data_IF_821921043595
#
_entry.id   IF_821921043595
#
_cell.length_a   1.000
_cell.length_b   1.000
_cell.length_c   1.000
_cell.angle_alpha   90.00
_cell.angle_beta   90.00
_cell.angle_gamma   90.00
#
_symmetry.space_group_name_H-M   'P 1'
#
loop_
_entity.id
_entity.type
_entity.pdbx_description
1 polymer ?
#
# COMPACT_ATOMS: atom_id res chain seq x y z
N UNK A 1 13.11 22.06 12.57
CA UNK A 1 12.35 21.35 13.54
C UNK A 1 11.57 21.82 14.78
N UNK A 2 12.21 23.38 14.79
CA UNK A 2 11.73 24.05 15.64
C UNK A 2 10.13 24.72 14.77
N UNK A 3 10.40 24.92 13.68
CA UNK A 3 9.70 25.91 13.17
C UNK A 3 8.57 24.81 12.61
N UNK A 4 8.36 23.68 13.10
CA UNK A 4 7.45 22.75 12.82
C UNK A 4 6.26 22.89 14.10
N UNK A 5 6.97 23.06 15.03
CA UNK A 5 6.05 23.59 16.44
C UNK A 5 5.96 25.11 16.58
N UNK A 6 6.71 25.79 16.02
CA UNK A 6 5.85 27.30 15.93
C UNK A 6 4.77 26.81 15.32
N UNK A 7 4.68 26.81 14.47
CA UNK A 7 3.00 26.50 13.26
C UNK A 7 2.24 25.64 14.14
N UNK A 8 2.52 24.51 14.89
CA UNK A 8 1.53 24.26 15.45
C UNK A 8 1.29 24.72 16.81
N UNK A 9 1.78 25.85 17.09
CA UNK A 9 1.40 26.48 18.46
C UNK A 9 0.54 27.53 18.17
N UNK A 10 0.81 27.84 16.88
CA UNK A 10 0.32 29.15 15.91
C UNK A 10 -1.70 28.64 15.87
N UNK A 11 -1.53 27.15 15.41
CA UNK A 11 -2.87 26.69 15.12
C UNK A 11 -3.25 26.46 16.58
N UNK A 12 -2.76 26.13 17.56
CA UNK A 12 -3.36 26.24 19.54
C UNK A 12 -3.85 27.63 19.90
N UNK A 13 -3.31 28.41 18.78
CA UNK A 13 -3.97 29.92 19.91
C UNK A 13 -5.05 30.19 18.63
N UNK A 14 -5.43 30.11 17.38
CA UNK A 14 -6.40 29.89 16.55
C UNK A 14 -7.76 29.44 17.70
N UNK A 15 -7.69 28.74 18.61
CA UNK A 15 -8.81 28.29 19.13
C UNK A 15 -9.29 29.49 20.59
N UNK A 16 -8.88 30.40 20.32
CA UNK A 16 -9.14 32.09 21.21
C UNK A 16 -10.47 32.62 19.94
N UNK A 17 -10.35 32.30 19.41
CA UNK A 17 -11.47 33.34 18.36
C UNK A 17 -13.10 33.16 19.00
N UNK A 18 -13.58 33.63 19.81
CA UNK A 18 -14.94 34.21 19.86
C UNK A 18 -16.09 33.23 19.57
N UNK A 19 -17.04 32.29 20.63
CA UNK A 19 -18.32 32.34 21.00
C UNK A 19 -19.14 33.20 19.78
N UNK A 20 -19.16 32.72 18.64
CA UNK A 20 -20.71 33.48 18.34
C UNK A 20 -21.71 32.48 18.60
N UNK A 21 -22.68 32.99 19.66
CA UNK A 21 -24.08 32.88 19.68
C UNK A 21 -24.83 32.73 18.46
N UNK A 22 -24.49 32.84 17.17
CA UNK A 22 -25.51 32.79 16.50
C UNK A 22 -25.51 31.37 15.23
N UNK A 23 -24.40 30.55 15.76
CA UNK A 23 -24.23 29.79 14.94
C UNK A 23 -24.70 28.76 16.16
N UNK A 24 -25.83 28.55 17.27
CA UNK A 24 -26.30 28.00 17.85
C UNK A 24 -27.65 27.68 17.45
N UNK A 25 -28.44 28.87 16.42
CA UNK A 25 -30.07 28.56 16.27
C UNK A 25 -30.07 27.95 14.79
N UNK A 26 -29.35 27.44 14.11
CA UNK A 26 -29.17 26.39 12.86
C UNK A 26 -30.08 25.73 12.98
N UNK A 27 -31.39 25.18 13.37
CA UNK A 27 -31.80 24.23 13.64
C UNK A 27 -31.77 23.28 11.92
N UNK A 28 -30.98 22.09 11.62
CA UNK A 28 -30.58 21.61 10.92
C UNK A 28 -31.56 20.62 11.20
N UNK A 29 -32.85 20.75 9.90
CA UNK A 29 -33.62 20.36 9.67
C UNK A 29 -34.10 18.45 10.04
N UNK A 30 -34.69 17.46 11.05
CA UNK A 30 -34.41 16.56 11.51
C UNK A 30 -34.79 15.82 9.94
N UNK A 31 -35.25 16.39 8.76
CA UNK A 31 -35.87 15.69 7.78
C UNK A 31 -34.71 15.51 6.60
N UNK A 32 -33.63 15.54 7.16
CA UNK A 32 -32.53 14.82 6.29
C UNK A 32 -32.80 13.34 6.18
N UNK A 33 -33.25 12.55 5.15
CA UNK A 33 -33.41 11.32 5.01
C UNK A 33 -32.16 10.69 4.95
N UNK A 34 -31.50 9.73 5.24
CA UNK A 34 -30.45 9.09 5.40
C UNK A 34 -30.68 8.28 4.37
N UNK A 35 -30.00 8.67 3.13
CA UNK A 35 -29.81 8.54 1.61
C UNK A 35 -29.60 6.76 2.05
N UNK A 36 -30.48 5.94 1.76
CA UNK A 36 -30.58 4.14 1.52
C UNK A 36 -29.37 3.97 1.17
N UNK A 37 -28.86 3.02 1.43
CA UNK A 37 -27.73 1.99 0.70
C UNK A 37 -27.95 2.06 -0.72
N UNK A 38 -29.09 1.66 -1.05
CA UNK A 38 -29.82 1.62 -2.20
C UNK A 38 -29.40 3.16 -2.88
N UNK A 39 -29.50 4.39 -2.87
CA UNK A 39 -29.90 5.41 -3.13
C UNK A 39 -28.54 6.08 -3.21
N UNK A 40 -27.11 5.67 -2.34
CA UNK A 40 -25.89 5.75 -2.32
C UNK A 40 -25.59 5.17 -3.62
N UNK A 41 -25.41 3.98 -3.99
CA UNK A 41 -25.35 3.24 -4.80
C UNK A 41 -26.03 3.16 -6.15
N UNK A 42 -27.19 3.96 -6.23
CA UNK A 42 -28.07 4.80 -7.54
C UNK A 42 -27.09 5.90 -7.49
N UNK A 43 -26.53 6.63 -6.70
CA UNK A 43 -25.31 8.21 -6.79
C UNK A 43 -24.48 7.34 -7.90
N UNK A 44 -23.75 6.80 -7.02
CA UNK A 44 -22.63 5.90 -7.90
C UNK A 44 -22.71 5.57 -9.11
N UNK A 45 -23.75 4.58 -9.50
CA UNK A 45 -24.18 4.33 -10.65
C UNK A 45 -24.31 5.21 -11.32
N UNK A 46 -25.16 6.45 -10.98
CA UNK A 46 -25.24 7.52 -11.89
C UNK A 46 -24.26 8.19 -12.40
N UNK A 47 -23.39 8.35 -11.49
CA UNK A 47 -22.14 9.53 -11.20
C UNK A 47 -21.01 8.34 -12.30
N UNK A 48 -21.26 7.15 -12.30
CA UNK A 48 -20.16 6.23 -12.92
C UNK A 48 -20.77 6.51 -14.80
N UNK A 49 -21.91 6.12 -14.57
CA UNK A 49 -22.80 6.13 -16.05
C UNK A 49 -22.29 7.52 -16.81
N UNK A 50 -22.89 8.94 -16.12
CA UNK A 50 -22.25 9.87 -16.56
C UNK A 50 -21.24 9.90 -16.94
N UNK A 51 -20.11 9.94 -16.13
CA UNK A 51 -18.42 9.82 -16.28
C UNK A 51 -18.31 8.65 -17.91
N UNK A 52 -19.04 7.73 -17.43
CA UNK A 52 -18.63 7.06 -18.91
C UNK A 52 -19.19 7.47 -20.15
N UNK A 53 -20.29 8.17 -20.17
CA UNK A 53 -20.93 9.06 -21.15
C UNK A 53 -20.79 10.08 -21.96
N UNK A 54 -20.21 10.86 -20.84
CA UNK A 54 -19.24 12.52 -21.24
C UNK A 54 -18.05 11.75 -21.32
N UNK A 55 -17.19 10.83 -21.05
CA UNK A 55 -16.14 10.46 -21.63
C UNK A 55 -15.72 9.68 -22.54
N UNK A 56 -17.43 8.68 -23.40
CA UNK A 56 -17.35 8.08 -24.34
C UNK A 56 -16.70 9.04 -25.78
N UNK A 57 -17.46 10.24 -25.84
CA UNK A 57 -17.28 11.46 -26.64
C UNK A 57 -15.85 11.32 -27.13
N UNK A 58 -14.69 11.57 -26.23
CA UNK A 58 -13.48 11.54 -26.13
C UNK A 58 -12.97 10.29 -26.30
N UNK A 59 -13.26 9.11 -25.94
CA UNK A 59 -13.12 8.07 -25.98
C UNK A 59 -13.03 7.05 -27.32
N UNK A 60 -14.09 7.74 -28.26
CA UNK A 60 -14.00 7.38 -29.93
C UNK A 60 -13.36 8.56 -30.61
N UNK A 61 -13.09 9.37 -29.98
CA UNK A 61 -11.69 10.72 -30.74
C UNK A 61 -10.41 9.97 -30.79
N UNK A 62 -10.33 9.30 -29.37
CA UNK A 62 -8.49 9.75 -29.47
C UNK A 62 -8.15 7.75 -29.16
N UNK A 63 -7.56 7.07 -30.58
CA UNK A 63 -7.50 6.17 -30.03
C UNK A 63 -6.19 5.38 -28.93
N UNK A 64 -5.62 6.40 -28.62
CA UNK A 64 -4.68 6.44 -27.77
C UNK A 64 -4.55 6.29 -26.39
N UNK A 65 -6.08 6.62 -26.05
CA UNK A 65 -6.53 7.18 -25.00
C UNK A 65 -7.27 5.77 -24.10
N UNK A 66 -8.13 5.12 -25.22
CA UNK A 66 -8.82 3.57 -25.62
C UNK A 66 -7.49 2.39 -25.18
N UNK A 67 -6.51 2.73 -26.08
CA UNK A 67 -5.83 1.87 -26.10
C UNK A 67 -5.27 1.69 -24.26
N UNK A 68 -4.65 3.06 -23.62
CA UNK A 68 -4.07 3.24 -22.40
C UNK A 68 -5.39 2.75 -21.57
N UNK A 69 -6.49 3.28 -21.41
CA UNK A 69 -7.90 2.65 -20.33
C UNK A 69 -7.85 1.39 -20.50
N UNK A 70 -7.68 0.73 -22.11
CA UNK A 70 -7.62 -0.66 -22.13
C UNK A 70 -6.22 -1.73 -20.85
N UNK A 71 -4.99 -0.62 -21.03
CA UNK A 71 -3.74 -1.32 -20.53
C UNK A 71 -3.73 -1.16 -19.02
N UNK A 72 -4.42 -0.10 -18.50
CA UNK A 72 -3.96 0.12 -17.40
C UNK A 72 -5.41 0.19 -16.35
N UNK A 73 -6.56 0.04 -17.08
CA UNK A 73 -8.09 -0.24 -16.28
C UNK A 73 -7.96 -1.41 -15.82
N UNK A 74 -7.43 -3.05 -16.37
CA UNK A 74 -6.94 -4.07 -15.59
C UNK A 74 -7.00 -4.29 -14.11
N UNK A 75 -5.59 -3.26 -13.72
CA UNK A 75 -5.00 -3.51 -12.57
C UNK A 75 -5.60 -2.56 -11.77
N UNK A 76 -6.23 -0.95 -12.05
CA UNK A 76 -7.07 -0.45 -11.11
C UNK A 76 -8.39 -1.10 -10.82
N UNK A 77 -9.13 -1.80 -11.76
CA UNK A 77 -10.25 -2.52 -11.00
C UNK A 77 -9.68 -3.72 -10.03
N UNK A 78 -8.87 -4.29 -9.95
CA UNK A 78 -8.14 -5.10 -8.98
C UNK A 78 -7.75 -4.50 -7.70
N UNK A 79 -7.32 -3.03 -7.37
CA UNK A 79 -6.76 -2.32 -6.39
C UNK A 79 -7.96 -1.78 -6.15
N UNK A 80 -9.24 -1.13 -6.72
CA UNK A 80 -10.30 -0.42 -6.32
C UNK A 80 -10.99 -2.10 -5.99
N UNK A 81 -11.06 -3.31 -6.12
CA UNK A 81 -11.79 -4.33 -5.87
C UNK A 81 -11.46 -4.63 -4.19
N UNK A 82 -10.61 -4.07 -3.99
CA UNK A 82 -9.53 -4.10 -2.40
C UNK A 82 -9.90 -3.34 -1.68
N UNK A 83 -10.73 -2.17 -1.82
CA UNK A 83 -11.54 -0.97 -1.02
C UNK A 83 -12.60 -1.69 -0.57
N UNK A 84 -13.40 -2.94 -1.28
CA UNK A 84 -14.73 -3.53 -0.94
C UNK A 84 -14.26 -4.59 -0.52
N UNK A 85 -13.50 -5.51 -0.88
CA UNK A 85 -13.18 -6.44 0.18
C UNK A 85 -12.83 -6.40 1.61
N UNK A 86 -11.89 -5.37 1.67
CA UNK A 86 -11.26 -6.01 3.21
C UNK A 86 -12.19 -4.99 4.27
N UNK A 87 -13.33 -3.88 4.22
CA UNK A 87 -14.66 -3.87 4.74
C UNK A 87 -15.35 -4.89 5.41
N UNK A 88 -15.97 -5.75 3.22
CA UNK A 88 -16.48 -7.04 3.90
C UNK A 88 -15.67 -7.91 5.09
N UNK A 89 -14.52 -7.78 4.60
CA UNK A 89 -13.86 -9.12 5.95
C UNK A 89 -14.15 -8.48 7.25
N UNK A 90 -14.06 -7.18 7.59
CA UNK A 90 -13.70 -6.87 8.84
C UNK A 90 -15.60 -7.12 8.83
N UNK A 91 -16.40 -6.99 8.86
CA UNK A 91 -18.07 -7.44 8.76
C UNK A 91 -18.41 -8.53 9.38
N UNK A 92 -17.22 -9.63 8.29
CA UNK A 92 -17.89 -10.83 8.51
C UNK A 92 -16.82 -11.62 9.76
N UNK A 93 -15.68 -11.05 9.86
CA UNK A 93 -14.58 -11.46 11.60
C UNK A 93 -15.66 -10.46 11.88
N UNK A 94 -16.02 -9.45 12.61
CA UNK A 94 -17.14 -9.32 13.77
C UNK A 94 -18.24 -10.00 13.91
N UNK A 95 -18.84 -10.74 13.05
CA UNK A 95 -20.00 -11.18 13.58
C UNK A 95 -19.71 -12.33 13.32
N UNK A 96 -18.56 -12.75 13.32
CA UNK A 96 -17.97 -14.64 13.37
C UNK A 96 -17.97 -15.21 14.44
N UNK A 97 -17.98 -16.46 14.04
CA UNK A 97 -17.33 -17.18 15.91
C UNK A 97 -16.36 -17.36 15.54
N UNK A 98 -15.32 -17.53 17.17
CA UNK A 98 -13.77 -17.76 16.73
C UNK A 98 -13.59 -18.79 16.10
N UNK A 99 -13.94 -19.65 15.13
CA UNK A 99 -13.59 -20.67 14.79
C UNK A 99 -13.58 -20.35 13.47
N UNK A 100 -15.06 -19.75 12.90
CA UNK A 100 -14.53 -18.88 11.68
C UNK A 100 -13.61 -17.76 11.41
N UNK A 101 -13.60 -16.96 12.51
CA UNK A 101 -12.66 -16.01 12.60
C UNK A 101 -11.42 -16.37 12.13
N UNK A 102 -10.72 -17.67 12.84
CA UNK A 102 -9.51 -18.43 12.50
C UNK A 102 -9.62 -18.95 10.85
N UNK A 103 -10.67 -19.69 10.30
CA UNK A 103 -10.59 -19.74 8.89
C UNK A 103 -10.36 -18.39 8.33
N UNK A 104 -11.18 -17.18 8.21
CA UNK A 104 -11.14 -16.07 7.89
C UNK A 104 -10.01 -15.74 7.70
N UNK A 105 -9.22 -15.50 8.98
CA UNK A 105 -7.64 -15.23 9.16
C UNK A 105 -6.53 -15.77 8.13
N UNK A 106 -6.90 -17.25 7.89
CA UNK A 106 -6.06 -18.17 6.93
C UNK A 106 -6.44 -17.87 5.53
N UNK A 107 -7.83 -17.25 5.36
CA UNK A 107 -8.06 -17.38 3.84
C UNK A 107 -7.15 -15.74 3.71
N UNK A 108 -7.30 -15.15 4.59
CA UNK A 108 -6.60 -13.24 4.13
C UNK A 108 -5.19 -13.72 3.62
N UNK A 109 -4.13 -14.38 3.60
CA UNK A 109 -2.86 -14.85 3.06
C UNK A 109 -3.33 -15.08 1.64
N UNK A 110 -3.77 -16.13 1.09
CA UNK A 110 -4.63 -17.03 0.62
C UNK A 110 -5.16 -15.64 -1.05
N UNK A 111 -5.89 -15.44 -0.40
CA UNK A 111 -6.59 -13.61 -1.13
C UNK A 111 -5.66 -12.96 -1.39
N UNK A 112 -4.51 -12.63 -0.65
CA UNK A 112 -3.45 -11.67 -0.83
C UNK A 112 -2.59 -12.47 -1.77
N UNK A 113 -1.88 -13.44 -1.49
CA UNK A 113 -1.18 -14.14 -2.89
C UNK A 113 -2.23 -13.86 -4.21
N UNK A 114 -3.50 -14.70 -4.31
CA UNK A 114 -4.36 -14.45 -5.48
C UNK A 114 -4.05 -12.84 -6.08
N UNK A 115 -4.32 -12.21 -5.48
CA UNK A 115 -4.40 -10.69 -5.88
C UNK A 115 -2.90 -9.83 -6.42
N UNK A 116 -1.60 -10.27 -5.67
CA UNK A 116 -0.31 -10.18 -5.85
C UNK A 116 -0.41 -10.82 -7.35
N UNK A 117 -0.57 -12.08 -7.55
CA UNK A 117 -0.71 -12.59 -8.66
C UNK A 117 -1.21 -12.74 -10.07
N UNK A 118 -2.76 -12.36 -9.39
CA UNK A 118 -3.23 -11.39 -10.52
C UNK A 118 -2.54 -10.16 -11.16
N UNK A 119 -2.21 -9.61 -9.98
CA UNK A 119 -1.72 -7.81 -10.83
C UNK A 119 -0.06 -8.20 -11.14
N UNK A 120 0.68 -9.32 -10.95
CA UNK A 120 1.57 -9.53 -11.51
C UNK A 120 1.59 -10.39 -13.13
N UNK A 121 0.56 -10.88 -13.16
CA UNK A 121 -0.07 -11.55 -14.39
C UNK A 121 -0.24 -10.13 -14.93
N UNK A 122 -0.89 -9.46 -15.20
CA UNK A 122 -1.57 -8.00 -15.48
C UNK A 122 -0.26 -6.92 -15.99
N UNK A 123 0.36 -6.90 -15.11
CA UNK A 123 1.25 -5.45 -14.60
C UNK A 123 2.51 -6.21 -15.35
N UNK A 124 2.99 -7.46 -16.16
CA UNK A 124 3.64 -7.96 -16.86
C UNK A 124 3.13 -7.48 -17.92
N UNK A 125 2.60 -7.12 -18.62
CA UNK A 125 1.83 -6.78 -19.73
C UNK A 125 2.32 -5.62 -20.56
N UNK A 126 2.59 -4.56 -18.95
CA UNK A 126 3.09 -2.94 -19.38
C UNK A 126 4.42 -2.88 -19.49
N UNK A 127 4.58 -1.92 -20.03
CA UNK A 127 6.17 -1.86 -20.33
C UNK A 127 6.94 -1.18 -19.62
N UNK A 128 6.41 0.26 -18.59
CA UNK A 128 6.82 0.91 -17.77
C UNK A 128 6.44 0.57 -16.51
N UNK A 129 5.66 -0.18 -16.01
CA UNK A 129 5.38 -0.79 -15.07
C UNK A 129 5.90 -1.85 -14.05
N UNK A 130 6.95 -1.97 -12.87
CA UNK A 130 7.58 -2.81 -12.44
C UNK A 130 5.94 -3.71 -11.87
N UNK A 131 6.48 -4.73 -12.03
CA UNK A 131 5.05 -5.43 -11.08
C UNK A 131 5.22 -5.54 -9.90
N UNK A 132 6.34 -5.30 -9.02
CA UNK A 132 6.68 -5.05 -7.71
C UNK A 132 6.15 -3.89 -7.28
N UNK A 133 6.08 -2.62 -8.10
CA UNK A 133 5.29 -1.32 -7.86
C UNK A 133 3.49 -1.52 -8.08
N UNK A 134 3.22 -2.73 -8.80
CA UNK A 134 1.52 -2.87 -8.77
C UNK A 134 1.39 -3.66 -7.50
N UNK A 135 2.23 -4.38 -7.15
CA UNK A 135 1.78 -5.55 -6.06
C UNK A 135 1.93 -4.57 -4.52
N UNK A 136 2.85 -3.29 -4.52
CA UNK A 136 2.65 -2.35 -3.33
C UNK A 136 1.51 -1.81 -2.75
N UNK A 137 0.77 -1.58 -3.96
CA UNK A 137 -0.48 -1.15 -3.49
C UNK A 137 -1.32 -2.28 -2.63
N UNK A 138 -1.48 -3.93 -3.00
CA UNK A 138 -1.90 -4.79 -2.39
C UNK A 138 -1.39 -4.71 -1.01
N UNK A 139 0.18 -4.59 -0.72
CA UNK A 139 1.01 -4.64 0.32
C UNK A 139 0.60 -3.98 1.73
N UNK A 140 0.35 -2.18 0.75
CA UNK A 140 0.06 -0.83 1.96
C UNK A 140 -1.49 -1.22 2.40
N UNK A 141 -2.42 -1.76 1.87
CA UNK A 141 -3.83 -2.20 2.27
C UNK A 141 -3.75 -3.63 3.00
N UNK A 142 -3.05 -4.08 2.44
CA UNK A 142 -3.30 -5.13 3.48
C UNK A 142 -2.46 -5.15 4.95
N UNK A 143 -1.62 -4.32 5.21
CA UNK A 143 -0.74 -4.50 6.21
C UNK A 143 -1.69 -3.17 6.83
N UNK A 144 -2.00 -2.02 6.44
CA UNK A 144 -3.18 -1.35 7.16
C UNK A 144 -4.50 -1.85 7.37
N UNK A 145 -4.61 -2.88 6.92
CA UNK A 145 -6.17 -4.19 7.91
C UNK A 145 -5.91 -4.62 8.86
N UNK A 146 -4.46 -5.75 8.35
CA UNK A 146 -4.15 -6.46 9.72
C UNK A 146 -3.99 -5.16 10.67
N UNK A 147 -3.15 -4.08 10.67
CA UNK A 147 -3.23 -2.96 11.19
C UNK A 147 -4.69 -2.89 12.44
N UNK A 148 -5.60 -3.00 11.86
CA UNK A 148 -7.00 -2.74 12.60
C UNK A 148 -7.50 -3.74 12.72
N UNK A 149 -7.26 -5.27 12.30
CA UNK A 149 -7.63 -6.27 13.15
C UNK A 149 -6.18 -6.70 14.44
N UNK A 150 -5.32 -6.51 14.23
CA UNK A 150 -4.69 -6.51 15.89
C UNK A 150 -5.66 -5.32 16.91
N UNK A 151 -5.80 -4.11 16.43
CA UNK A 151 -6.32 -3.30 17.19
C UNK A 151 -8.06 -3.57 17.55
N UNK A 152 -8.61 -4.31 16.95
CA UNK A 152 -9.85 -4.28 17.24
C UNK A 152 -10.36 -5.73 17.73
N UNK A 153 -9.25 -6.85 17.45
CA UNK A 153 -9.74 -8.84 17.71
C UNK A 153 -9.18 -8.52 19.40
N UNK A 154 -10.71 -8.92 20.01
CA UNK A 154 -10.52 -9.76 21.30
C UNK A 154 -10.15 -11.00 21.17
N UNK A 155 -9.77 -11.91 20.41
CA UNK A 155 -9.31 -12.91 20.45
C UNK A 155 -7.91 -12.92 19.92
N UNK A 156 -6.92 -13.49 21.25
CA UNK A 156 -5.63 -13.82 21.18
C UNK A 156 -5.17 -14.71 20.66
N UNK A 157 -6.09 -15.87 20.50
CA UNK A 157 -5.55 -16.94 19.39
C UNK A 157 -5.67 -16.30 18.15
N UNK A 158 -6.66 -15.19 17.73
CA UNK A 158 -6.83 -15.33 16.25
C UNK A 158 -5.65 -14.16 15.87
N UNK A 159 -5.35 -13.12 16.47
CA UNK A 159 -4.31 -12.72 16.66
C UNK A 159 -2.65 -13.30 16.40
N UNK A 160 -2.73 -14.14 17.38
CA UNK A 160 -1.44 -14.88 17.52
C UNK A 160 -1.03 -15.81 15.89
N UNK A 161 -2.65 -16.48 15.81
CA UNK A 161 -2.61 -17.17 14.23
C UNK A 161 -2.10 -16.06 12.76
N UNK A 162 -2.58 -14.87 13.03
CA UNK A 162 -2.48 -14.30 11.85
C UNK A 162 -0.62 -13.29 12.10
N UNK A 163 -0.27 -13.34 12.94
CA UNK A 163 1.47 -12.83 13.11
C UNK A 163 2.13 -14.14 13.21
N UNK A 164 1.70 -15.36 13.63
CA UNK A 164 2.30 -16.30 12.71
C UNK A 164 2.16 -17.20 11.32
N UNK A 165 1.29 -16.87 10.76
CA UNK A 165 1.19 -16.93 9.35
C UNK A 165 1.89 -16.12 8.72
N UNK A 166 2.02 -15.10 9.16
CA UNK A 166 2.84 -13.83 8.16
C UNK A 166 4.58 -14.18 8.17
N UNK A 167 5.15 -13.97 9.78
CA UNK A 167 6.07 -14.67 10.02
C UNK A 167 6.83 -15.98 8.92
N UNK A 168 5.82 -16.96 9.12
CA UNK A 168 6.18 -18.09 8.15
C UNK A 168 6.20 -17.78 6.92
N UNK A 169 5.23 -17.19 6.41
CA UNK A 169 5.10 -16.68 4.56
C UNK A 169 6.46 -15.31 4.79
N UNK A 170 6.75 -15.24 5.41
CA UNK A 170 8.46 -14.39 5.37
C UNK A 170 9.49 -15.02 5.33
N UNK A 171 9.31 -15.96 5.93
CA UNK A 171 10.52 -17.29 6.27
C UNK A 171 10.73 -18.23 5.06
N UNK A 172 9.37 -17.86 4.18
CA UNK A 172 9.55 -19.03 3.25
C UNK A 172 9.95 -18.33 1.96
N UNK A 173 9.18 -16.73 2.05
CA UNK A 173 10.00 -16.07 1.05
C UNK A 173 11.26 -15.74 1.24
N UNK A 174 12.33 -15.75 2.03
CA UNK A 174 13.54 -15.85 2.17
C UNK A 174 14.15 -17.28 1.64
N UNK A 175 13.44 -17.94 2.13
CA UNK A 175 14.18 -19.46 1.92
C UNK A 175 13.58 -19.78 -0.04
N UNK A 176 12.99 -19.17 -0.64
CA UNK A 176 12.63 -19.07 -1.77
C UNK A 176 14.18 -18.45 -2.31
N UNK A 177 14.11 -17.36 -1.90
CA UNK A 177 15.14 -16.86 -2.74
C UNK A 177 16.57 -17.05 -1.95
N UNK A 178 16.62 -17.60 -1.00
CA UNK A 178 18.01 -18.73 -0.53
C UNK A 178 18.14 -20.07 -1.75
N UNK A 179 16.74 -20.77 -2.05
CA UNK A 179 16.99 -21.80 -2.87
C UNK A 179 17.26 -21.86 -4.42
N UNK A 180 17.02 -20.48 -4.69
CA UNK A 180 17.34 -20.08 -6.26
C UNK A 180 18.99 -20.40 -6.31
N UNK A 181 19.01 -20.83 -7.70
CA UNK A 181 20.56 -22.34 -7.85
C UNK A 181 21.11 -21.03 -8.87
N UNK A 182 21.99 -20.82 -8.30
CA UNK A 182 23.29 -19.62 -9.43
C UNK A 182 24.26 -20.44 -9.79
N UNK A 183 24.63 -20.19 -10.89
CA UNK A 183 26.10 -20.51 -11.80
C UNK A 183 26.93 -20.12 -11.18
N UNK A 184 26.89 -19.26 -10.84
CA UNK A 184 28.24 -18.29 -9.64
C UNK A 184 27.91 -18.39 -8.66
N UNK A 185 29.37 -18.36 -7.44
CA UNK A 185 29.08 -18.17 -5.90
C UNK A 185 27.81 -16.60 -5.84
N UNK A 186 26.88 -17.04 -4.80
CA UNK A 186 25.99 -16.05 -4.68
C UNK A 186 26.45 -14.78 -4.19
N UNK A 187 27.30 -14.28 -3.65
CA UNK A 187 28.28 -13.14 -3.43
C UNK A 187 28.83 -12.79 -4.19
N UNK A 188 29.69 -13.51 -5.54
CA UNK A 188 29.90 -12.80 -6.58
C UNK A 188 29.27 -12.43 -8.20
N UNK A 189 27.79 -13.14 -7.44
CA UNK A 189 26.51 -13.17 -8.74
C UNK A 189 26.31 -11.11 -8.65
N UNK A 190 26.22 -10.57 -8.47
CA UNK A 190 25.82 -9.33 -8.48
C UNK A 190 26.93 -8.47 -8.48
N UNK A 191 28.31 -8.38 -8.10
CA UNK A 191 29.31 -8.15 -8.77
C UNK A 191 29.88 -8.65 -9.96
N UNK A 192 30.06 -9.91 -10.08
CA UNK A 192 30.21 -10.02 -11.53
C UNK A 192 29.43 -9.44 -12.36
N UNK A 193 28.02 -9.43 -12.89
CA UNK A 193 27.09 -8.98 -13.59
C UNK A 193 27.56 -7.49 -13.43
N UNK A 194 27.78 -6.76 -12.41
CA UNK A 194 27.77 -5.26 -12.39
C UNK A 194 29.34 -4.81 -13.24
N UNK A 195 30.05 -5.82 -13.14
CA UNK A 195 31.23 -5.78 -13.74
C UNK A 195 31.46 -5.77 -15.20
N UNK A 196 30.83 -7.04 -16.04
CA UNK A 196 30.23 -7.31 -17.21
C UNK A 196 29.70 -5.98 -17.70
N UNK A 197 28.32 -5.58 -17.12
CA UNK A 197 27.76 -4.15 -17.68
C UNK A 197 28.66 -3.36 -17.76
N UNK A 198 29.45 -3.14 -16.82
CA UNK A 198 30.19 -1.50 -17.01
C UNK A 198 31.35 -2.18 -18.08
N UNK A 199 31.73 -3.36 -18.10
CA UNK A 199 32.95 -3.29 -19.40
C UNK A 199 32.19 -3.32 -20.69
N UNK A 200 31.36 -3.64 -20.96
CA UNK A 200 30.19 -3.39 -21.74
C UNK A 200 29.90 -2.21 -22.57
N UNK A 201 29.34 -1.31 -21.11
CA UNK A 201 29.49 0.23 -21.19
C UNK A 201 30.48 0.64 -21.54
N UNK A 202 32.15 0.40 -21.26
CA UNK A 202 33.27 0.80 -21.63
C UNK A 202 33.63 0.82 -23.06
N UNK A 203 32.82 0.06 -23.86
CA UNK A 203 33.25 -0.91 -24.84
C UNK A 203 32.23 0.09 -25.78
N UNK A 204 31.34 0.83 -25.55
CA UNK A 204 30.43 1.69 -26.95
C UNK A 204 31.56 2.55 -27.58
N UNK A 205 30.63 2.81 -28.37
CA UNK A 205 31.49 3.35 -30.24
C UNK A 205 32.34 4.70 -29.70
N UNK A 206 33.43 4.63 -30.63
CA UNK A 206 34.05 6.25 -30.08
C UNK A 206 32.85 7.23 -30.82
N UNK A 207 32.85 8.92 -29.35
CA UNK A 207 31.91 9.46 -29.76
C UNK A 207 32.48 10.21 -31.03
N UNK A 208 31.47 9.62 -32.31
CA UNK A 208 31.89 10.54 -33.67
C UNK A 208 31.81 12.44 -33.32
N UNK A 209 32.81 13.16 -32.96
CA UNK A 209 32.57 14.55 -33.01
C UNK A 209 32.37 14.65 -34.48
N UNK A 210 30.59 14.96 -34.60
CA UNK A 210 30.32 15.67 -36.24
C UNK A 210 28.99 16.39 -35.71
N UNK A 211 29.71 17.52 -36.19
CA UNK A 211 29.31 19.20 -36.28
C UNK A 211 28.09 18.79 -37.45
N UNK A 212 26.76 19.06 -37.38
CA UNK A 212 25.78 19.59 -38.35
C UNK A 212 24.67 18.75 -38.42
N UNK A 213 23.31 19.35 -37.77
CA UNK A 213 22.00 19.56 -38.46
C UNK A 213 21.36 18.74 -39.13
N UNK A 214 20.11 18.92 -38.88
CA UNK A 214 18.87 18.28 -39.66
C UNK A 214 17.92 17.65 -38.79
N UNK A 215 16.91 18.10 -38.82
CA UNK A 215 15.37 17.62 -38.05
C UNK A 215 14.91 16.62 -38.39
N UNK A 216 14.46 15.78 -37.75
CA UNK A 216 12.91 14.71 -37.32
C UNK A 216 13.18 14.11 -35.91
N UNK A 217 12.36 14.35 -35.44
CA UNK A 217 11.57 14.17 -33.69
C UNK A 217 10.95 13.08 -34.10
N UNK A 218 11.63 11.83 -33.77
CA UNK A 218 10.87 10.28 -33.87
C UNK A 218 11.46 9.70 -32.42
N UNK A 219 10.40 9.85 -31.77
CA UNK A 219 10.28 9.35 -30.18
C UNK A 219 11.16 7.92 -29.96
N UNK A 220 11.91 7.90 -29.82
CA UNK A 220 13.37 6.94 -28.85
C UNK A 220 12.59 6.64 -28.07
N UNK A 221 12.29 5.04 -28.35
CA UNK A 221 12.22 4.07 -27.03
C UNK A 221 13.52 3.58 -26.40
N UNK A 222 13.34 3.61 -24.89
CA UNK A 222 14.64 3.21 -24.67
C UNK A 222 15.56 2.01 -24.60
N UNK A 223 16.57 1.90 -26.00
CA UNK A 223 17.13 0.97 -26.20
C UNK A 223 17.78 0.65 -25.26
N UNK A 224 17.33 0.09 -24.13
CA UNK A 224 18.48 -0.27 -23.09
C UNK A 224 18.19 -1.71 -23.21
N UNK A 225 16.68 -2.31 -23.70
CA UNK A 225 16.31 -3.36 -23.52
C UNK A 225 16.59 -4.96 -24.49
N UNK A 226 17.35 -4.35 -25.75
CA UNK A 226 17.63 -5.48 -26.98
C UNK A 226 19.26 -5.28 -27.48
N UNK A 227 19.80 -4.52 -26.95
CA UNK A 227 21.82 -4.85 -27.53
C UNK A 227 22.09 -5.19 -26.54
N UNK A 228 21.96 -6.82 -26.15
CA UNK A 228 23.14 -7.78 -25.80
C UNK A 228 23.86 -7.83 -27.24
N UNK A 229 24.70 -7.60 -27.25
CA UNK A 229 25.93 -7.70 -28.68
C UNK A 229 26.15 -8.98 -28.72
N UNK A 230 26.56 -8.95 -29.82
CA UNK A 230 26.94 -10.63 -30.07
C UNK A 230 28.17 -11.46 -30.39
N UNK A 231 28.93 -10.32 -29.16
CA UNK A 231 29.94 -10.71 -28.48
C UNK A 231 29.78 -11.16 -27.30
N UNK A 232 29.08 -10.99 -25.91
CA UNK A 232 29.05 -11.56 -24.99
C UNK A 232 28.58 -13.27 -24.84
N UNK A 233 29.59 -13.84 -24.39
CA UNK A 233 28.90 -15.26 -24.50
C UNK A 233 27.80 -15.51 -23.28
N UNK A 234 27.42 -16.82 -23.88
CA UNK A 234 26.16 -17.52 -23.42
C UNK A 234 25.97 -17.23 -21.55
N UNK A 235 27.33 -17.87 -20.92
CA UNK A 235 27.78 -17.57 -20.12
C UNK A 235 27.59 -16.27 -19.11
N UNK A 236 28.07 -14.95 -19.97
CA UNK A 236 28.43 -14.11 -19.32
C UNK A 236 26.48 -13.33 -19.14
N UNK A 237 25.68 -13.74 -20.55
CA UNK A 237 24.16 -13.33 -20.52
C UNK A 237 23.92 -13.82 -19.49
N UNK A 238 23.61 -15.18 -19.26
CA UNK A 238 23.02 -15.77 -18.16
C UNK A 238 23.46 -15.39 -16.71
N UNK A 239 24.65 -14.82 -16.15
CA UNK A 239 25.00 -14.50 -14.74
C UNK A 239 23.97 -12.79 -14.73
N UNK A 240 24.57 -12.53 -15.88
CA UNK A 240 23.68 -10.40 -15.75
C UNK A 240 22.17 -10.96 -15.30
N UNK A 241 21.24 -11.77 -16.25
CA UNK A 241 20.10 -12.32 -16.14
C UNK A 241 19.43 -12.74 -14.88
N UNK A 242 20.36 -13.56 -14.39
CA UNK A 242 20.22 -14.27 -12.57
C UNK A 242 20.36 -12.94 -11.61
N UNK A 243 21.19 -12.19 -11.98
CA UNK A 243 21.32 -11.30 -10.98
C UNK A 243 20.27 -10.38 -11.13
N UNK A 244 20.03 -10.40 -12.00
CA UNK A 244 18.72 -8.97 -12.96
C UNK A 244 17.18 -9.35 -11.92
N UNK A 245 17.12 -10.82 -12.13
CA UNK A 245 15.95 -11.65 -11.46
C UNK A 245 16.41 -11.79 -9.90
N UNK A 246 17.26 -12.28 -9.41
CA UNK A 246 17.74 -11.86 -7.75
C UNK A 246 17.70 -10.34 -7.61
N UNK A 247 17.89 -9.58 -8.31
CA UNK A 247 17.70 -8.42 -7.47
C UNK A 247 16.26 -7.68 -7.80
N UNK A 248 15.44 -8.16 -8.70
CA UNK A 248 14.12 -7.95 -8.37
C UNK A 248 13.29 -8.96 -7.43
N UNK A 249 13.31 -10.47 -7.31
CA UNK A 249 12.77 -10.98 -6.21
C UNK A 249 13.61 -10.51 -4.75
N UNK A 250 14.54 -9.84 -4.31
CA UNK A 250 14.86 -9.79 -3.22
C UNK A 250 14.57 -7.76 -3.38
N UNK A 251 13.71 -7.17 -4.11
CA UNK A 251 13.06 -5.86 -3.50
C UNK A 251 11.37 -6.44 -3.87
N UNK A 252 10.94 -7.13 -4.25
CA UNK A 252 9.99 -7.68 -4.00
C UNK A 252 9.58 -7.75 -2.41
N UNK A 253 10.49 -8.51 -1.81
CA UNK A 253 10.58 -9.13 -0.44
C UNK A 253 10.51 -7.79 0.23
N UNK A 254 12.12 -6.99 -0.07
CA UNK A 254 12.46 -6.00 0.90
C UNK A 254 11.26 -4.79 0.76
N UNK A 255 10.06 -5.08 -0.33
CA UNK A 255 9.35 -3.97 -0.04
C UNK A 255 8.07 -4.51 0.78
N UNK A 256 7.82 -5.54 1.13
CA UNK A 256 6.78 -6.16 1.99
C UNK A 256 7.44 -6.02 2.93
N UNK A 257 8.37 -6.55 3.69
CA UNK A 257 8.87 -6.41 5.00
C UNK A 257 8.61 -4.99 5.19
N UNK A 258 9.27 -4.02 4.89
CA UNK A 258 9.11 -2.58 4.88
C UNK A 258 8.03 -1.75 5.18
N UNK A 259 6.97 -2.50 4.58
CA UNK A 259 5.32 -2.00 4.66
C UNK A 259 4.75 -3.11 6.25
N UNK A 260 5.03 -4.05 5.83
CA UNK A 260 4.92 -4.66 7.34
C UNK A 260 5.47 -4.23 8.36
N UNK A 261 6.42 -3.44 8.26
CA UNK A 261 6.89 -2.85 9.79
C UNK A 261 6.22 -1.21 9.68
N UNK A 262 6.00 -0.75 9.07
CA UNK A 262 6.09 1.07 8.76
C UNK A 262 4.81 1.22 8.50
N UNK A 263 3.99 0.70 8.41
CA UNK A 263 2.54 1.40 8.13
C UNK A 263 1.73 0.77 9.22
N UNK A 264 2.20 -0.17 10.56
CA UNK A 264 1.75 -0.61 11.52
C UNK A 264 1.93 0.81 12.61
N UNK A 265 3.29 0.92 12.54
CA UNK A 265 4.01 1.57 13.39
C UNK A 265 3.45 3.62 12.84
N UNK A 266 2.99 3.78 11.75
CA UNK A 266 2.33 4.93 11.10
C UNK A 266 1.31 4.92 11.96
N UNK A 267 0.33 3.75 11.31
CA UNK A 267 -0.97 3.93 12.42
C UNK A 267 -1.34 3.70 13.99
N UNK A 268 -0.22 3.47 14.57
CA UNK A 268 -0.14 3.66 15.87
C UNK A 268 0.15 5.17 16.35
N UNK A 269 1.25 5.93 15.75
CA UNK A 269 1.19 7.35 15.58
C UNK A 269 -0.27 7.88 15.46
N UNK A 270 -0.56 7.76 14.26
CA UNK A 270 -1.50 8.26 13.89
C UNK A 270 -3.04 8.02 15.13
N UNK A 271 -3.03 7.12 15.67
CA UNK A 271 -4.11 6.26 16.74
C UNK A 271 -3.89 7.42 18.24
N UNK A 272 -2.52 7.30 18.41
CA UNK A 272 -2.37 8.00 19.30
C UNK A 272 -2.70 9.08 19.72
N UNK A 273 -2.47 10.23 18.41
CA UNK A 273 -2.86 11.34 18.42
C UNK A 273 -4.00 11.74 17.97
N UNK A 274 -4.60 10.77 16.88
CA UNK A 274 -6.11 10.81 16.65
C UNK A 274 -7.23 10.75 17.86
N UNK A 275 -6.65 9.92 19.14
CA UNK A 275 -7.71 9.65 19.90
C UNK A 275 -7.63 10.63 21.08
N UNK A 276 -6.65 11.67 20.87
CA UNK A 276 -6.87 12.68 21.87
C UNK A 276 -7.69 13.96 21.11
N UNK A 277 -7.95 14.07 19.52
CA UNK A 277 -8.67 14.68 19.09
C UNK A 277 -10.32 15.31 19.69
N UNK A 278 -10.52 16.11 18.91
CA UNK A 278 -12.47 15.93 19.88
C UNK A 278 -13.12 15.44 18.52
N UNK A 279 -12.15 15.25 17.25
CA UNK A 279 -13.23 15.04 16.08
C UNK A 279 -13.35 13.69 15.82
N UNK A 280 -12.49 12.87 17.08
CA UNK A 280 -12.65 11.11 17.24
C UNK A 280 -13.91 10.63 17.36
N UNK A 281 -14.96 11.13 18.04
CA UNK A 281 -16.13 10.92 18.48
C UNK A 281 -16.67 10.84 17.12
N UNK A 282 -16.44 11.23 15.80
CA UNK A 282 -17.18 11.19 14.55
C UNK A 282 -16.62 9.89 13.44
N UNK A 283 -15.54 8.85 14.28
CA UNK A 283 -14.61 8.45 13.76
C UNK A 283 -15.20 7.01 14.31
N UNK A 284 -15.83 5.78 13.49
CA UNK A 284 -16.37 4.50 14.05
C UNK A 284 -15.22 3.97 14.29
N UNK A 285 -14.26 3.74 13.66
CA UNK A 285 -12.76 3.48 14.55
C UNK A 285 -12.08 3.92 15.21
N UNK A 286 -11.90 4.84 15.76
CA UNK A 286 -11.24 6.04 16.67
C UNK A 286 -12.32 6.16 17.86
N UNK A 287 -13.89 6.26 17.64
CA UNK A 287 -14.60 6.57 18.65
C UNK A 287 -14.66 5.57 19.69
N UNK A 288 -14.09 4.28 19.92
CA UNK A 288 -14.06 3.45 21.13
C UNK A 288 -12.66 3.91 21.70
N UNK A 289 -11.52 4.05 21.35
CA UNK A 289 -10.36 4.78 22.29
C UNK A 289 -11.00 6.22 22.55
N UNK A 290 -11.57 6.84 22.12
CA UNK A 290 -11.89 8.19 22.45
C UNK A 290 -12.83 8.25 24.08
N UNK A 291 -13.73 6.73 23.87
CA UNK A 291 -14.52 6.64 25.77
C UNK A 291 -13.66 5.92 26.05
N UNK A 292 -13.12 5.06 25.96
CA UNK A 292 -12.22 3.70 26.58
C UNK A 292 -10.85 3.87 26.42
N UNK A 293 -9.97 5.02 27.08
CA UNK A 293 -8.48 4.88 27.19
C UNK A 293 -7.88 4.06 27.01
N UNK A 294 -8.15 2.87 28.38
CA UNK A 294 -7.84 1.93 28.38
C UNK A 294 -7.44 0.63 27.08
N UNK A 295 -8.38 0.91 26.11
CA UNK A 295 -8.43 0.55 25.09
C UNK A 295 -7.36 0.44 24.01
N UNK A 296 -7.24 1.81 24.16
CA UNK A 296 -5.93 2.59 23.36
C UNK A 296 -4.61 1.55 23.53
N UNK A 297 -4.15 1.84 24.58
CA UNK A 297 -2.83 1.30 25.23
C UNK A 297 -2.85 -0.27 24.86
N UNK A 298 -4.08 -0.85 24.95
CA UNK A 298 -3.77 -2.60 24.35
C UNK A 298 -4.03 -2.83 22.83
N UNK A 299 -4.20 -1.71 22.45
CA UNK A 299 -4.17 -2.22 20.57
C UNK A 299 -3.13 -1.27 20.18
N UNK A 300 -2.81 -0.46 20.80
CA UNK A 300 -0.84 0.35 20.32
C UNK A 300 -0.21 -0.75 20.72
N UNK A 301 -0.28 -1.59 21.89
CA UNK A 301 0.45 -2.50 22.54
C UNK A 301 0.63 -3.84 21.17
N UNK A 302 -0.60 -4.31 20.78
CA UNK A 302 -0.82 -5.17 19.95
C UNK A 302 -0.24 -5.16 18.77
N UNK A 303 -0.34 -3.91 18.03
CA UNK A 303 0.21 -3.73 16.90
C UNK A 303 1.79 -3.29 16.80
N UNK A 304 2.03 -2.54 17.93
CA UNK A 304 3.54 -2.55 18.06
C UNK A 304 4.25 -3.76 18.12
N UNK A 305 3.93 -4.76 19.09
CA UNK A 305 3.90 -6.18 19.15
C UNK A 305 4.69 -6.85 17.54
N UNK A 306 3.57 -6.92 17.31
CA UNK A 306 3.07 -7.21 15.50
C UNK A 306 4.40 -6.54 14.63
N UNK A 307 4.60 -5.40 14.62
CA UNK A 307 5.44 -4.35 13.96
C UNK A 307 7.20 -4.72 14.40
N UNK A 308 7.19 -5.44 15.63
CA UNK A 308 8.27 -5.72 15.85
C UNK A 308 8.41 -7.55 15.57
N UNK A 309 7.53 -8.16 15.31
CA UNK A 309 8.00 -8.83 15.16
C UNK A 309 8.31 -9.17 13.05
N UNK A 310 7.71 -8.16 12.82
CA UNK A 310 8.15 -7.85 11.34
C UNK A 310 9.57 -7.10 11.47
N UNK A 311 9.77 -6.20 11.91
CA UNK A 311 11.12 -6.47 11.98
C UNK A 311 12.13 -6.57 12.48
N UNK A 312 12.24 -7.67 13.44
CA UNK A 312 12.75 -8.85 13.46
C UNK A 312 12.89 -9.80 12.34
N UNK A 313 12.20 -10.35 11.67
CA UNK A 313 12.08 -10.81 10.15
C UNK A 313 13.14 -10.05 9.13
N UNK A 314 12.81 -8.59 8.92
CA UNK A 314 13.45 -7.54 8.29
C UNK A 314 14.97 -7.73 8.28
N UNK A 315 14.95 -7.58 9.84
CA UNK A 315 16.76 -8.05 10.17
C UNK A 315 17.15 -9.10 9.90
N UNK A 316 16.71 -10.34 9.94
CA UNK A 316 17.48 -11.48 9.23
C UNK A 316 17.26 -11.30 7.86
N UNK A 317 16.82 -10.69 6.97
CA UNK A 317 16.57 -10.80 5.92
C UNK A 317 18.03 -9.72 5.58
N UNK A 318 18.17 -8.97 6.72
CA UNK A 318 19.44 -8.06 6.24
C UNK A 318 20.53 -8.83 6.12
N UNK A 319 20.64 -9.35 7.24
CA UNK A 319 21.70 -10.36 7.59
C UNK A 319 22.17 -10.99 6.70
N UNK A 320 20.96 -12.25 5.96
CA UNK A 320 20.98 -13.20 4.79
C UNK A 320 21.44 -12.31 3.35
N UNK A 321 21.28 -11.14 3.01
CA UNK A 321 21.46 -10.68 2.17
C UNK A 321 23.02 -10.14 2.20
N UNK A 322 23.27 -9.56 3.16
CA UNK A 322 24.87 -9.47 3.50
C UNK A 322 25.74 -10.20 3.58
N UNK A 323 25.55 -11.37 3.86
CA UNK A 323 26.36 -12.71 4.26
C UNK A 323 26.03 -13.44 3.34
N UNK A 324 25.24 -13.53 2.52
CA UNK A 324 25.16 -14.42 1.22
C UNK A 324 25.46 -13.90 -0.26
N UNK A 325 24.87 -12.72 0.27
CA UNK A 325 24.73 -11.89 -1.52
C UNK A 325 25.54 -10.68 -1.63
N UNK A 326 26.92 -10.26 -0.34
CA UNK A 326 27.32 -9.01 -0.46
C UNK A 326 27.06 -8.04 -0.46
N UNK A 327 25.60 -7.63 -0.26
CA UNK A 327 24.54 -6.52 -0.51
C UNK A 327 24.09 -6.04 0.94
N UNK A 328 24.15 -4.69 0.67
CA UNK A 328 23.06 -4.19 1.75
C UNK A 328 21.43 -3.83 1.44
N UNK A 329 21.08 -4.89 2.50
CA UNK A 329 19.43 -4.60 2.06
C UNK A 329 18.97 -2.93 2.56
N UNK A 330 19.46 -2.69 3.10
CA UNK A 330 19.23 -1.00 3.70
C UNK A 330 19.22 0.14 2.33
N UNK A 331 20.78 -0.38 1.54
CA UNK A 331 20.71 0.19 0.45
C UNK A 331 20.05 -0.02 -1.02
N UNK A 332 19.90 -1.15 -1.10
CA UNK A 332 18.86 -1.89 -1.96
C UNK A 332 17.49 -1.74 -1.77
N UNK A 333 17.26 -1.22 -0.63
CA UNK A 333 15.89 -1.06 -0.32
C UNK A 333 15.69 0.42 -0.26
N UNK A 334 16.81 1.55 -0.09
CA UNK A 334 16.42 3.10 -0.17
C UNK A 334 16.58 3.66 -1.96
N UNK A 335 17.23 2.24 -2.48
CA UNK A 335 17.55 2.56 -4.00
C UNK A 335 15.86 2.05 -4.97
N UNK A 336 15.41 1.20 -3.84
CA UNK A 336 13.81 0.65 -4.40
C UNK A 336 12.77 1.95 -3.95
N UNK A 337 13.13 2.41 -3.11
CA UNK A 337 12.49 3.77 -2.48
C UNK A 337 12.44 5.24 -3.40
N UNK A 338 13.50 5.67 -3.42
CA UNK A 338 13.77 6.68 -4.18
C UNK A 338 13.56 6.19 -5.90
N UNK A 339 13.58 4.82 -6.56
CA UNK A 339 13.02 4.48 -7.68
C UNK A 339 11.83 4.84 -8.06
N UNK A 340 10.88 4.29 -7.08
CA UNK A 340 9.54 4.36 -7.02
C UNK A 340 8.31 5.06 -5.95
N UNK A 341 9.28 6.08 -5.10
CA UNK A 341 8.97 7.31 -4.35
C UNK A 341 7.45 7.59 -4.71
N UNK A 342 7.11 8.49 -5.64
CA UNK A 342 5.86 8.84 -6.53
C UNK A 342 4.59 7.86 -6.35
N UNK A 343 5.23 6.90 -6.62
CA UNK A 343 4.21 5.91 -7.01
C UNK A 343 3.48 5.29 -5.25
N UNK A 344 4.99 4.61 -4.67
CA UNK A 344 3.91 4.57 -3.05
C UNK A 344 3.56 5.66 -2.34
N UNK A 345 4.07 6.40 -2.76
CA UNK A 345 3.40 7.89 -1.60
C UNK A 345 2.12 8.25 -2.47
N UNK A 346 1.83 8.09 -4.08
CA UNK A 346 0.07 8.39 -4.40
C UNK A 346 -0.66 7.35 -3.73
N UNK A 347 -0.49 5.80 -3.70
CA UNK A 347 -0.75 4.34 -3.25
C UNK A 347 -1.17 4.92 -1.84
N UNK A 348 -0.27 5.05 -0.86
CA UNK A 348 -0.12 5.32 0.90
C UNK A 348 -1.61 6.55 0.55
N UNK A 349 -1.27 7.74 0.10
CA UNK A 349 -2.29 8.82 0.10
C UNK A 349 -3.84 8.28 -0.62
N UNK A 350 -3.89 7.52 -1.61
CA UNK A 350 -4.96 7.04 -2.32
C UNK A 350 -5.51 6.16 -0.87
N UNK A 351 -4.96 4.95 -0.25
CA UNK A 351 -4.95 4.35 0.71
C UNK A 351 -6.02 4.58 1.92
N UNK A 352 -5.02 5.61 2.55
CA UNK A 352 -5.48 6.61 3.46
C UNK A 352 -6.95 7.49 3.72
N UNK A 353 -6.69 7.81 2.15
CA UNK A 353 -7.82 8.81 1.92
C UNK A 353 -9.09 7.51 2.17
N UNK A 354 -9.27 6.89 1.36
CA UNK A 354 -10.16 5.51 1.35
C UNK A 354 -10.42 5.33 3.19
N UNK A 355 -9.54 4.65 3.39
CA UNK A 355 -9.90 3.96 4.67
C UNK A 355 -10.33 5.03 6.33
N UNK A 356 -10.03 7.08 5.66
CA UNK A 356 -10.52 7.32 6.83
C UNK A 356 -11.33 7.95 6.38
N UNK A 357 -11.94 7.88 4.98
CA UNK A 357 -13.26 8.49 4.39
C UNK A 357 -13.89 6.94 5.17
N UNK A 358 -14.48 5.93 4.42
CA UNK A 358 -14.93 5.13 5.29
C UNK A 358 -14.82 4.94 6.56
N UNK A 359 -14.58 5.55 7.39
CA UNK A 359 -15.20 5.63 8.86
C UNK A 359 -15.67 6.65 9.42
N UNK A 360 -15.95 7.67 8.71
CA UNK A 360 -16.64 8.58 9.53
C UNK A 360 -17.62 8.76 9.14
N UNK A 361 -18.54 8.51 10.69
CA UNK A 361 -19.88 8.23 10.62
C UNK A 361 -20.91 9.34 9.48
N UNK A 362 -20.43 10.26 9.12
CA UNK A 362 -21.47 11.22 8.62
C UNK A 362 -21.18 10.82 6.93
N UNK A 363 -20.46 9.93 6.18
CA UNK A 363 -20.60 9.02 5.03
C UNK A 363 -21.82 7.62 5.40
N UNK A 364 -22.31 7.46 6.56
CA UNK A 364 -23.21 6.72 6.74
C UNK A 364 -22.93 5.20 7.11
N UNK A 365 -21.42 5.07 7.06
CA UNK A 365 -20.95 3.84 6.53
C UNK A 365 -20.44 3.07 8.34
N UNK A 366 -21.47 2.60 8.82
CA UNK A 366 -21.79 1.95 10.03
C UNK A 366 -21.82 0.45 9.20
N UNK A 367 -20.63 -0.40 9.28
CA UNK A 367 -20.52 -1.41 8.77
C UNK A 367 -20.94 -2.61 9.68
N UNK A 368 -21.30 -2.08 10.81
CA UNK A 368 -21.91 -2.86 12.00
C UNK A 368 -23.41 -3.19 11.96
N UNK A 369 -23.87 -2.73 10.91
CA UNK A 369 -25.18 -1.99 10.88
C UNK A 369 -25.90 -1.87 12.03
N UNK A 370 -25.35 -1.77 13.24
CA UNK A 370 -26.12 -1.51 14.26
C UNK A 370 -26.92 0.00 14.59
N UNK A 371 -26.29 0.85 13.79
CA UNK A 371 -27.25 2.33 13.33
C UNK A 371 -27.54 3.11 14.95
N UNK A 372 -26.80 2.94 15.61
CA UNK A 372 -26.86 3.43 16.99
C UNK A 372 -26.49 4.71 17.03
N UNK A 373 -27.24 5.32 16.15
CA UNK A 373 -26.80 7.32 15.89
C UNK A 373 -27.79 8.08 16.53
N UNK A 374 -29.08 7.40 17.03
CA UNK A 374 -30.56 7.77 17.55
C UNK A 374 -30.01 7.93 18.93
N UNK A 375 -29.32 7.21 19.50
CA UNK A 375 -29.30 7.22 21.05
C UNK A 375 -27.52 7.52 22.09
N UNK A 376 -26.52 8.08 20.65
CA UNK A 376 -25.41 8.71 21.28
C UNK A 376 -25.74 10.36 21.37
N UNK A 377 -25.60 10.62 22.72
CA UNK A 377 -26.12 11.95 23.08
C UNK A 377 -24.45 12.91 22.27
N UNK A 378 -25.39 13.32 21.27
CA UNK A 378 -23.97 14.77 20.70
C UNK A 378 -23.34 15.73 21.53
N UNK A 379 -23.67 15.61 22.86
CA UNK A 379 -23.73 17.03 23.84
C UNK A 379 -23.09 15.58 24.98
N UNK A 380 -22.04 16.17 25.75
CA UNK A 380 -21.73 15.54 27.17
C UNK A 380 -22.79 15.55 27.77
N UNK A 381 -23.41 14.64 29.13
CA UNK A 381 -24.52 14.95 29.50
C UNK A 381 -23.79 15.88 30.76
N UNK A 382 -23.96 17.13 31.42
CA UNK A 382 -23.22 18.02 32.02
C UNK A 382 -22.51 17.26 33.46
#
# INVERSE_FOLDING_TARGET
MSDVVASFSSLVDLKRCKHDPELENLDFDSNGTSLSVEEQAAWLIKEATTHVIVLRSKLWRHPALRRGIRLYGPPFIVQVCQAGLYPGFSVLFDRSSTAVKIVLTVCFPLIKYGMKKSLQRIAHGLLDYSGEVAVSGVEICASLYQSILMQTTSSAAAMATIMGLDVVMGILAIKLLMDKKSHVPKRELVSRAVALLRAEGASGPPRRDHTQSGDSSEARLPEFALRVDSSATAEERLVVCQALEFAHAAEAVLLVEYFEVVIPVVNCIFLAVAAHLPTARFNTRIAPFYYSPETLDEAIFSTLLYSSLQGASCIVMHYVMKYRYGLSAAYHLSFVMERHLLSIQGKLLAWLSVILHFSVIHYGADFTFRFEYVDRPLRPQP
#
